data_IF_948678219215
#
_entry.id   IF_948678219215
#
_cell.length_a   1.000
_cell.length_b   1.000
_cell.length_c   1.000
_cell.angle_alpha   90.00
_cell.angle_beta   90.00
_cell.angle_gamma   90.00
#
_symmetry.space_group_name_H-M   'P 1'
#
loop_
_entity.id
_entity.type
_entity.pdbx_description
1 polymer ?
#
# COMPACT_ATOMS: atom_id res chain seq x y z
N UNK A 1 13.82 39.46 16.55
CA UNK A 1 13.13 38.05 16.53
C UNK A 1 13.48 37.55 14.98
N UNK A 2 14.92 37.04 14.97
CA UNK A 2 15.27 36.44 13.62
C UNK A 2 13.90 35.32 13.43
N UNK A 3 13.43 35.48 11.77
CA UNK A 3 12.41 34.06 11.73
C UNK A 3 13.31 32.73 11.11
N UNK A 4 13.61 32.30 11.76
CA UNK A 4 14.20 30.60 11.45
C UNK A 4 13.58 30.61 10.04
N UNK A 5 14.65 30.14 8.83
CA UNK A 5 14.09 29.95 8.08
C UNK A 5 14.14 28.52 8.12
N UNK A 6 12.94 27.90 7.50
CA UNK A 6 13.03 26.58 7.39
C UNK A 6 13.54 25.97 6.62
N UNK A 7 14.43 24.58 6.55
CA UNK A 7 15.64 24.40 5.35
C UNK A 7 14.77 23.93 4.47
N UNK A 8 14.86 24.48 3.38
CA UNK A 8 14.64 24.11 1.50
C UNK A 8 14.22 22.95 1.74
N UNK A 9 13.12 21.99 1.73
CA UNK A 9 12.93 20.70 1.39
C UNK A 9 12.68 19.70 2.58
N UNK A 10 11.70 19.48 3.80
CA UNK A 10 10.95 19.16 4.27
C UNK A 10 10.12 19.08 3.64
N UNK A 11 9.06 17.61 3.80
CA UNK A 11 7.57 17.53 3.32
C UNK A 11 6.70 18.37 4.20
N UNK A 12 6.16 18.59 3.78
CA UNK A 12 4.72 19.46 4.66
C UNK A 12 4.01 18.36 4.56
N UNK A 13 3.20 18.55 6.12
CA UNK A 13 2.91 17.72 6.30
C UNK A 13 0.70 18.01 5.78
N UNK A 14 0.29 17.05 5.25
CA UNK A 14 -0.69 17.47 4.93
C UNK A 14 -2.15 17.90 6.07
N UNK A 15 -2.34 18.83 5.78
CA UNK A 15 -3.38 19.78 7.09
C UNK A 15 -4.55 18.80 7.93
N UNK A 16 -4.55 19.26 8.99
CA UNK A 16 -5.35 18.73 10.01
C UNK A 16 -6.40 18.16 9.35
N UNK A 17 -7.58 18.74 8.81
CA UNK A 17 -9.00 18.69 8.24
C UNK A 17 -9.11 17.95 7.02
N UNK A 18 -7.75 17.45 6.53
CA UNK A 18 -7.83 15.57 5.67
C UNK A 18 -7.04 14.77 6.14
N UNK A 19 -7.36 14.83 7.64
CA UNK A 19 -6.80 13.58 8.16
C UNK A 19 -8.18 13.69 9.53
N UNK A 20 -8.34 12.23 10.14
CA UNK A 20 -9.06 11.72 11.35
C UNK A 20 -8.29 10.87 12.20
N UNK A 21 -9.40 11.34 13.36
CA UNK A 21 -8.50 10.65 14.74
C UNK A 21 -8.65 9.11 14.62
N UNK A 22 -7.47 8.63 15.49
CA UNK A 22 -7.79 7.00 15.80
C UNK A 22 -7.36 6.73 17.39
N UNK A 23 -8.09 6.60 18.30
CA UNK A 23 -7.71 6.29 19.37
C UNK A 23 -6.50 5.46 20.10
N UNK A 24 -5.14 5.59 20.48
CA UNK A 24 -4.13 5.30 20.70
C UNK A 24 -4.81 3.77 21.55
N UNK A 25 -5.72 3.66 21.98
CA UNK A 25 -5.76 2.64 23.07
C UNK A 25 -6.30 1.14 21.93
N UNK A 26 -6.62 1.34 20.71
CA UNK A 26 -6.93 0.11 19.51
C UNK A 26 -5.81 -0.64 19.54
N UNK A 27 -4.57 0.28 19.92
CA UNK A 27 -3.20 -1.05 19.80
C UNK A 27 -3.29 -2.12 20.77
N UNK A 28 -4.31 -1.28 22.24
CA UNK A 28 -4.40 -2.64 22.97
C UNK A 28 -5.31 -3.71 22.75
N UNK A 29 -6.07 -4.17 21.64
CA UNK A 29 -7.30 -5.00 21.32
C UNK A 29 -6.32 -5.97 19.96
N UNK A 30 -4.98 -6.06 20.08
CA UNK A 30 -4.33 -6.51 19.16
C UNK A 30 -5.40 -7.12 17.67
N UNK A 31 -5.73 -6.29 17.33
CA UNK A 31 -6.46 -6.74 16.26
C UNK A 31 -5.96 -7.06 14.75
N UNK A 32 -6.76 -7.87 14.19
CA UNK A 32 -6.07 -8.42 13.00
C UNK A 32 -6.09 -7.04 11.67
N UNK A 33 -4.67 -7.34 11.09
CA UNK A 33 -4.92 -5.92 9.87
C UNK A 33 -5.77 -5.68 8.99
N UNK A 34 -6.96 -7.08 8.29
CA UNK A 34 -8.53 -6.40 8.32
C UNK A 34 -9.39 -5.90 9.09
N UNK A 35 -9.09 -6.36 10.57
CA UNK A 35 -10.09 -5.83 11.48
C UNK A 35 -9.78 -4.04 11.58
N UNK A 36 -8.53 -4.22 11.56
CA UNK A 36 -7.69 -2.66 12.09
C UNK A 36 -8.45 -1.51 10.44
N UNK A 37 -8.14 -2.14 9.62
CA UNK A 37 -8.28 -1.01 8.24
C UNK A 37 -9.85 -0.75 8.48
N UNK A 38 -11.11 -2.27 8.38
CA UNK A 38 -12.16 -1.79 8.78
C UNK A 38 -13.06 -0.78 9.76
N UNK A 39 -12.08 -0.62 10.86
CA UNK A 39 -12.66 0.21 11.99
C UNK A 39 -11.95 1.17 12.02
N UNK A 40 -10.76 1.66 11.21
CA UNK A 40 -10.08 2.92 10.93
C UNK A 40 -11.07 3.49 9.64
N UNK A 41 -11.56 2.36 9.06
CA UNK A 41 -12.76 3.78 7.65
C UNK A 41 -13.65 3.47 8.32
N UNK A 42 -14.53 3.07 9.63
CA UNK A 42 -15.74 3.16 10.37
C UNK A 42 -15.15 4.61 11.05
N UNK A 43 -13.97 4.73 11.59
CA UNK A 43 -13.64 5.91 12.47
C UNK A 43 -13.45 7.08 11.32
N UNK A 44 -13.21 7.00 10.30
CA UNK A 44 -12.64 8.11 9.22
C UNK A 44 -14.84 8.44 8.74
N UNK A 45 -15.80 7.75 8.83
CA UNK A 45 -16.66 8.31 8.43
C UNK A 45 -17.77 8.30 9.55
N UNK A 46 -17.41 8.14 10.81
CA UNK A 46 -18.16 8.68 12.46
C UNK A 46 -18.88 9.12 12.47
N UNK A 47 -18.64 10.31 11.52
CA UNK A 47 -19.65 11.74 11.31
C UNK A 47 -20.46 12.00 10.28
N UNK A 48 -20.25 10.74 9.52
CA UNK A 48 -21.02 10.52 8.17
C UNK A 48 -22.50 9.55 8.71
N UNK A 49 -23.60 9.68 7.53
CA UNK A 49 -24.65 8.86 8.21
C UNK A 49 -24.32 7.32 8.01
N UNK A 50 -24.97 6.40 8.45
CA UNK A 50 -24.69 4.85 8.50
C UNK A 50 -24.18 4.54 7.08
N UNK A 51 -23.24 4.08 7.10
CA UNK A 51 -22.55 3.41 6.21
C UNK A 51 -23.17 1.65 6.10
N UNK A 52 -23.12 1.55 4.32
CA UNK A 52 -23.42 0.36 3.90
C UNK A 52 -22.88 -0.51 3.51
N UNK A 53 -23.03 -1.99 3.81
CA UNK A 53 -22.00 -2.94 3.74
C UNK A 53 -21.24 -2.70 2.85
N UNK A 54 -21.95 -2.45 0.96
CA UNK A 54 -21.18 -2.33 -0.07
C UNK A 54 -20.64 -1.33 -0.27
N UNK A 55 -20.84 -0.26 0.33
CA UNK A 55 -20.16 1.17 0.42
C UNK A 55 -18.68 0.82 1.34
N UNK A 56 -18.49 0.23 2.13
CA UNK A 56 -17.22 -0.06 3.18
C UNK A 56 -16.59 -1.13 1.88
N UNK A 57 -17.56 -2.45 1.41
CA UNK A 57 -16.58 -3.39 0.77
C UNK A 57 -16.03 -3.16 -0.50
N UNK A 58 -16.52 -2.20 -1.03
CA UNK A 58 -16.03 -1.17 -2.28
C UNK A 58 -14.48 0.07 -1.78
N UNK A 59 -14.89 0.63 -0.88
CA UNK A 59 -13.69 1.47 -0.49
C UNK A 59 -12.85 0.97 -0.06
N UNK A 60 -12.46 -0.30 0.82
CA UNK A 60 -11.48 -0.98 1.32
C UNK A 60 -10.69 -2.45 0.41
N UNK A 61 -11.76 -2.68 -1.07
CA UNK A 61 -11.32 -3.72 -1.79
C UNK A 61 -11.36 -4.68 -0.84
N UNK A 62 -12.20 -5.58 -0.09
CA UNK A 62 -12.46 -6.58 0.51
C UNK A 62 -13.41 -6.92 0.31
N UNK A 63 -13.74 -8.41 0.45
CA UNK A 63 -15.29 -9.28 -0.30
C UNK A 63 -15.90 -9.06 1.15
N UNK A 64 -17.34 -9.04 0.43
CA UNK A 64 -18.40 -8.81 0.94
C UNK A 64 -18.59 -9.47 2.49
N UNK A 65 -18.36 -10.64 2.05
CA UNK A 65 -18.06 -11.91 3.37
C UNK A 65 -17.09 -11.93 4.69
N UNK A 66 -15.95 -10.95 3.82
CA UNK A 66 -14.88 -10.99 4.65
C UNK A 66 -14.79 -10.05 5.78
N UNK A 67 -15.50 -8.75 4.81
CA UNK A 67 -15.71 -7.62 5.42
C UNK A 67 -17.07 -7.68 6.89
N UNK A 68 -17.79 -8.27 6.63
CA UNK A 68 -18.74 -9.09 7.29
C UNK A 68 -18.30 -9.70 8.63
N UNK A 69 -17.67 -10.72 8.69
CA UNK A 69 -17.17 -11.54 9.34
C UNK A 69 -16.30 -10.44 9.95
N UNK A 70 -15.13 -9.49 10.34
CA UNK A 70 -14.53 -9.03 11.07
C UNK A 70 -15.78 -7.75 11.58
N UNK A 71 -16.94 -7.22 10.61
CA UNK A 71 -17.52 -6.11 11.70
C UNK A 71 -17.91 -6.80 13.01
N UNK A 72 -18.32 -8.43 12.09
CA UNK A 72 -19.30 -9.10 13.74
C UNK A 72 -18.26 -9.77 14.94
N UNK A 73 -16.72 -9.69 14.19
CA UNK A 73 -15.69 -9.69 15.35
C UNK A 73 -15.47 -8.56 16.20
N UNK A 74 -15.59 -7.34 15.47
CA UNK A 74 -15.48 -6.01 16.28
C UNK A 74 -16.58 -5.55 17.00
N UNK A 75 -17.74 -5.86 16.75
CA UNK A 75 -18.65 -6.19 17.36
C UNK A 75 -18.66 -7.12 18.96
N UNK A 76 -18.28 -8.17 19.02
CA UNK A 76 -17.69 -8.77 19.65
C UNK A 76 -17.11 -8.55 20.78
N UNK A 77 -15.81 -7.82 20.10
CA UNK A 77 -14.79 -7.09 21.23
C UNK A 77 -15.21 -5.60 21.83
N UNK A 78 -16.72 -5.06 21.56
CA UNK A 78 -16.88 -4.04 22.14
C UNK A 78 -16.67 -3.03 21.51
N UNK A 79 -15.96 -3.22 20.21
CA UNK A 79 -14.84 -1.80 19.32
C UNK A 79 -16.28 -0.87 18.81
N UNK A 80 -17.33 -1.44 18.06
CA UNK A 80 -18.33 -0.60 17.23
C UNK A 80 -19.95 -1.17 17.92
N UNK A 81 -20.53 -0.56 17.69
CA UNK A 81 -21.68 -0.50 18.30
C UNK A 81 -22.77 -1.41 16.88
N UNK A 82 -23.91 -1.96 17.25
CA UNK A 82 -24.69 -2.84 16.07
C UNK A 82 -25.25 -2.14 15.18
N UNK A 83 -24.98 -0.74 15.46
CA UNK A 83 -25.63 0.13 14.09
C UNK A 83 -23.67 0.27 13.30
N UNK A 84 -22.58 0.23 13.76
CA UNK A 84 -21.18 0.60 12.78
C UNK A 84 -20.93 1.44 13.77
N UNK A 85 -21.70 2.43 14.41
CA UNK A 85 -20.69 3.74 14.82
C UNK A 85 -19.35 2.68 15.50
N UNK A 86 -18.23 3.52 15.59
CA UNK A 86 -17.00 3.22 16.32
C UNK A 86 -17.44 3.73 18.12
N UNK A 87 -17.26 2.43 19.10
CA UNK A 87 -17.71 3.25 20.49
C UNK A 87 -16.51 3.14 21.33
N UNK A 88 -14.96 2.86 20.51
CA UNK A 88 -13.74 2.89 21.45
C UNK A 88 -13.95 4.71 21.76
N UNK A 89 -13.87 4.71 23.09
CA UNK A 89 -13.29 6.33 23.96
C UNK A 89 -11.94 6.15 23.98
N UNK A 90 -10.96 7.16 23.14
CA UNK A 90 -9.66 7.13 24.31
C UNK A 90 -9.81 7.58 25.56
N UNK A 91 -9.67 6.90 26.90
CA UNK A 91 -9.55 7.17 28.17
C UNK A 91 -8.97 8.43 28.45
N UNK A 92 -7.97 8.55 28.10
CA UNK A 92 -6.45 9.41 28.22
C UNK A 92 -6.57 10.87 27.32
N UNK A 93 -7.72 10.79 26.11
CA UNK A 93 -7.91 11.34 25.21
C UNK A 93 -6.23 11.65 24.36
N UNK A 94 -5.64 10.65 24.39
CA UNK A 94 -4.49 10.33 23.22
C UNK A 94 -4.88 9.39 21.97
N UNK A 95 -4.36 10.68 21.20
CA UNK A 95 -5.14 9.67 19.68
C UNK A 95 -3.71 10.42 18.64
N UNK A 96 -3.98 9.17 18.04
CA UNK A 96 -3.01 9.61 16.55
C UNK A 96 -3.93 10.01 15.20
N UNK A 97 -3.64 10.39 14.06
CA UNK A 97 -4.04 10.96 13.13
C UNK A 97 -3.57 9.84 11.99
N UNK A 98 -4.42 9.41 11.17
CA UNK A 98 -4.33 8.81 9.79
C UNK A 98 -5.12 10.24 8.41
N UNK A 99 -4.31 9.95 7.23
CA UNK A 99 -4.38 10.93 5.92
C UNK A 99 -5.71 10.25 5.68
N UNK A 100 -6.95 10.97 5.40
CA UNK A 100 -8.19 10.64 4.70
C UNK A 100 -7.89 9.87 3.32
N UNK A 101 -7.00 10.93 2.39
CA UNK A 101 -6.65 10.19 1.28
C UNK A 101 -6.01 8.51 1.21
N UNK A 102 -5.78 7.71 2.94
CA UNK A 102 -5.24 6.53 2.61
C UNK A 102 -5.87 5.60 2.15
N UNK A 103 -6.89 5.69 2.12
CA UNK A 103 -7.65 4.47 1.23
C UNK A 103 -7.67 4.62 0.20
N UNK A 104 -7.39 5.75 -0.63
CA UNK A 104 -7.43 5.72 -2.39
C UNK A 104 -6.06 4.98 -2.95
N UNK A 105 -5.35 4.45 -1.97
CA UNK A 105 -4.08 3.92 -2.14
C UNK A 105 -3.80 2.71 -1.97
N UNK A 106 -4.82 1.71 -1.98
CA UNK A 106 -5.41 0.02 -2.27
C UNK A 106 -3.91 -0.63 -1.74
N UNK A 107 -3.51 -0.16 -0.13
CA UNK A 107 -2.87 -0.42 0.35
C UNK A 107 -3.19 -1.80 0.97
N UNK A 108 -2.31 -2.92 1.05
CA UNK A 108 -2.44 -3.99 1.25
C UNK A 108 -3.03 -4.11 3.33
N UNK A 109 -3.49 -4.80 3.86
CA UNK A 109 -3.74 -4.84 5.35
C UNK A 109 -3.01 -4.37 6.03
N UNK A 110 -1.73 -5.71 5.92
CA UNK A 110 -0.79 -5.58 6.53
C UNK A 110 0.31 -4.09 6.40
N UNK A 111 0.20 -3.33 4.87
CA UNK A 111 0.57 -2.31 4.96
C UNK A 111 0.53 -1.22 5.43
N UNK A 112 -1.25 -1.34 5.73
CA UNK A 112 -1.73 -0.01 5.95
C UNK A 112 -1.59 -0.20 7.41
N UNK A 113 -1.57 -1.33 8.53
CA UNK A 113 -1.41 -1.17 9.63
C UNK A 113 0.00 -0.92 10.49
N UNK A 114 0.89 -0.99 9.05
CA UNK A 114 2.81 -0.76 9.68
C UNK A 114 2.27 0.93 9.05
N UNK A 115 1.95 0.99 8.54
CA UNK A 115 1.63 2.86 8.07
C UNK A 115 1.04 3.22 9.43
N UNK A 116 -0.58 2.93 9.82
CA UNK A 116 -0.57 3.91 11.07
C UNK A 116 0.43 3.43 12.31
N UNK A 117 0.81 2.52 12.32
CA UNK A 117 1.89 2.08 13.56
C UNK A 117 3.67 3.21 12.84
N UNK A 118 3.64 3.48 12.00
CA UNK A 118 4.73 4.55 12.02
C UNK A 118 4.31 5.94 12.33
N UNK A 119 2.99 6.18 11.79
CA UNK A 119 2.12 7.74 12.29
C UNK A 119 2.33 7.87 14.12
N UNK A 120 1.38 6.66 14.04
CA UNK A 120 1.49 6.70 15.82
C UNK A 120 2.54 7.06 16.30
N UNK A 121 4.10 6.29 16.33
CA UNK A 121 5.03 6.56 17.03
C UNK A 121 6.20 7.62 15.89
N UNK A 122 5.97 8.61 15.25
CA UNK A 122 6.51 9.29 14.38
C UNK A 122 6.75 10.80 15.55
N UNK A 123 8.04 11.28 15.33
CA UNK A 123 8.03 12.62 15.96
C UNK A 123 7.61 13.11 15.31
N UNK A 124 6.50 14.33 15.37
CA UNK A 124 5.45 15.16 14.87
C UNK A 124 6.52 16.29 14.31
N UNK A 125 7.38 16.71 15.27
CA UNK A 125 8.38 17.97 14.66
C UNK A 125 9.54 17.70 12.86
N UNK A 126 9.81 16.17 13.32
CA UNK A 126 11.12 15.94 11.78
C UNK A 126 9.93 14.91 11.46
N UNK A 127 8.56 14.36 11.29
CA UNK A 127 8.15 13.35 10.50
C UNK A 127 8.90 11.91 10.68
N UNK A 128 9.69 11.51 11.38
CA UNK A 128 10.47 10.25 11.43
C UNK A 128 10.72 9.44 12.33
N UNK A 129 11.11 8.23 12.33
CA UNK A 129 10.81 7.21 13.67
C UNK A 129 11.98 6.31 13.28
N UNK A 130 12.57 5.37 14.56
CA UNK A 130 13.39 4.70 14.57
C UNK A 130 13.07 3.40 14.60
N UNK A 131 11.90 2.52 14.61
CA UNK A 131 11.47 1.44 14.31
C UNK A 131 12.30 0.39 14.14
N UNK A 132 13.02 -1.15 15.29
CA UNK A 132 13.43 -2.12 14.17
C UNK A 132 12.19 -2.90 13.54
N UNK A 133 12.72 -3.69 13.36
CA UNK A 133 11.30 -4.68 12.17
C UNK A 133 11.00 -5.64 13.16
N UNK A 134 11.55 -6.01 14.14
CA UNK A 134 11.24 -6.91 15.33
C UNK A 134 10.22 -5.98 15.95
N UNK A 135 10.66 -4.74 16.64
CA UNK A 135 9.44 -3.62 17.05
C UNK A 135 7.91 -3.95 16.14
N UNK A 136 8.12 -3.14 14.75
CA UNK A 136 7.27 -3.28 13.77
C UNK A 136 6.32 -4.58 14.23
N UNK A 137 7.13 -5.69 14.05
CA UNK A 137 6.02 -7.33 14.11
C UNK A 137 5.41 -7.30 15.42
N UNK A 138 6.19 -7.09 15.98
CA UNK A 138 5.31 -7.01 17.52
C UNK A 138 4.39 -6.41 17.99
N UNK A 139 4.55 -4.71 17.57
CA UNK A 139 3.60 -3.82 17.66
C UNK A 139 2.13 -3.93 16.59
N UNK A 140 2.44 -4.68 14.85
CA UNK A 140 1.64 -4.76 14.65
C UNK A 140 0.78 -6.22 14.74
N UNK A 141 1.51 -7.20 15.35
CA UNK A 141 0.85 -8.24 15.32
C UNK A 141 1.29 -9.23 14.19
N UNK A 142 2.41 -8.67 13.22
CA UNK A 142 2.61 -9.25 12.09
C UNK A 142 4.28 -9.96 12.41
N UNK A 143 4.27 -11.16 11.13
CA UNK A 143 5.72 -11.72 11.27
C UNK A 143 6.40 -10.75 10.68
N UNK A 144 7.32 -10.99 11.36
CA UNK A 144 8.99 -10.22 10.20
C UNK A 144 8.86 -10.10 9.03
N UNK A 145 8.97 -11.60 8.41
CA UNK A 145 9.04 -11.00 6.67
C UNK A 145 7.93 -10.38 6.22
N UNK A 146 6.92 -10.69 6.79
CA UNK A 146 5.49 -9.36 6.61
C UNK A 146 5.69 -7.76 6.74
N UNK A 147 6.00 -8.04 7.99
CA UNK A 147 6.64 -6.61 8.06
C UNK A 147 7.31 -5.87 7.26
N UNK A 148 8.58 -6.66 6.81
CA UNK A 148 9.59 -6.01 5.86
C UNK A 148 9.14 -5.67 4.36
N UNK A 149 8.14 -6.66 4.03
CA UNK A 149 7.75 -6.59 2.61
C UNK A 149 6.39 -5.35 2.87
N UNK A 150 5.89 -5.39 4.07
CA UNK A 150 4.81 -4.24 4.18
C UNK A 150 5.48 -2.85 4.29
N UNK A 151 7.18 -2.82 4.59
CA UNK A 151 7.63 -1.55 4.57
C UNK A 151 8.15 -1.20 3.19
N UNK A 152 8.49 -2.31 2.75
CA UNK A 152 9.21 -1.95 0.99
C UNK A 152 7.81 -1.62 0.19
N UNK A 153 6.62 -1.97 0.19
CA UNK A 153 5.35 -1.72 -0.42
C UNK A 153 4.85 -0.21 0.14
N UNK A 154 5.18 0.45 1.22
CA UNK A 154 5.20 1.36 1.51
C UNK A 154 6.67 2.73 0.77
N UNK A 155 7.22 2.32 0.80
CA UNK A 155 8.69 2.77 -0.18
C UNK A 155 7.94 2.71 -1.50
N UNK A 156 8.04 1.87 -2.17
CA UNK A 156 7.57 2.33 -3.21
C UNK A 156 6.09 2.79 -3.45
N UNK A 157 4.73 2.66 -3.05
CA UNK A 157 4.33 3.58 -2.89
C UNK A 157 4.68 5.02 -2.22
N UNK A 158 6.21 5.82 -2.15
CA UNK A 158 6.32 6.99 -1.79
C UNK A 158 5.31 7.18 -0.79
N UNK A 159 5.14 6.57 0.81
CA UNK A 159 4.78 7.22 1.78
C UNK A 159 5.76 7.37 2.83
N UNK A 160 6.88 6.71 2.43
CA UNK A 160 8.08 6.49 3.33
C UNK A 160 9.37 7.00 2.34
N UNK A 161 10.28 7.35 2.98
CA UNK A 161 11.35 7.10 3.27
C UNK A 161 12.53 6.14 4.03
N UNK A 162 13.49 5.63 3.50
CA UNK A 162 14.08 4.53 4.82
C UNK A 162 15.39 4.74 4.53
N UNK A 163 16.42 5.40 5.27
CA UNK A 163 17.78 5.25 5.66
C UNK A 163 18.10 4.47 6.38
N UNK A 164 19.18 3.52 6.20
CA UNK A 164 19.78 2.61 6.93
C UNK A 164 21.08 3.57 7.85
N UNK A 165 20.87 3.14 9.20
CA UNK A 165 21.88 3.55 10.07
C UNK A 165 22.50 2.56 10.60
N UNK A 166 24.10 3.14 10.65
CA UNK A 166 24.80 2.47 11.59
C UNK A 166 25.45 3.30 12.65
N UNK A 167 25.91 2.00 13.55
CA UNK A 167 26.92 2.95 14.76
C UNK A 167 27.89 2.22 14.93
N UNK A 168 29.46 3.01 15.60
CA UNK A 168 30.26 2.09 15.59
C UNK A 168 30.26 1.80 17.66
N UNK A 169 31.10 0.95 17.87
CA UNK A 169 30.88 0.08 19.20
C UNK A 169 32.48 0.52 20.09
N UNK A 170 32.07 0.71 21.44
CA UNK A 170 33.58 0.96 22.10
C UNK A 170 35.03 0.29 21.73
N UNK A 171 34.75 -0.73 20.50
CA UNK A 171 35.35 -1.20 19.97
C UNK A 171 36.02 -1.30 18.60
N UNK A 172 35.19 0.71 18.00
CA UNK A 172 35.47 0.56 16.72
C UNK A 172 34.81 0.06 15.47
N UNK A 173 34.13 -1.02 15.69
CA UNK A 173 33.68 -1.96 15.05
C UNK A 173 32.34 -1.33 14.92
N UNK A 174 31.73 -1.38 13.19
CA UNK A 174 30.71 -0.73 12.75
C UNK A 174 29.55 -1.70 12.85
N UNK A 175 28.48 -1.36 13.62
CA UNK A 175 27.28 -2.50 13.36
C UNK A 175 26.30 -1.46 12.53
N UNK A 176 25.44 -2.59 12.25
CA UNK A 176 24.24 -1.73 11.54
C UNK A 176 23.33 -1.48 12.44
N UNK A 177 22.76 -0.32 12.52
CA UNK A 177 21.61 0.21 13.64
C UNK A 177 20.41 -0.13 13.27
N UNK A 178 19.04 0.60 13.45
CA UNK A 178 17.94 0.59 13.28
C UNK A 178 17.89 1.48 12.04
N UNK A 179 17.29 1.57 10.81
CA UNK A 179 16.35 2.02 10.16
C UNK A 179 15.83 3.60 10.34
N UNK A 180 16.24 4.30 9.82
CA UNK A 180 15.17 5.80 10.03
C UNK A 180 14.45 5.99 8.66
N UNK A 181 13.15 5.96 9.39
CA UNK A 181 11.88 6.43 8.71
C UNK A 181 11.30 7.76 8.54
N UNK A 182 11.33 7.98 7.56
CA UNK A 182 10.98 9.51 7.26
C UNK A 182 9.39 9.31 6.44
N UNK A 183 8.61 9.91 7.18
CA UNK A 183 7.26 10.34 6.55
C UNK A 183 6.76 10.46 5.42
N UNK A 184 6.39 10.58 4.33
CA UNK A 184 6.09 11.50 3.22
C UNK A 184 4.96 11.85 3.01
N UNK A 185 4.13 13.23 2.89
CA UNK A 185 2.68 13.54 2.47
C UNK A 185 2.37 12.34 1.31
N UNK A 186 0.68 12.05 2.08
CA UNK A 186 -0.15 11.09 1.21
C UNK A 186 -0.55 12.02 0.15
N UNK A 187 -0.68 12.84 0.12
CA UNK A 187 -0.59 13.46 -1.35
C UNK A 187 -0.51 13.24 -2.70
N UNK A 188 0.87 13.53 -2.24
CA UNK A 188 2.29 13.55 -2.88
C UNK A 188 2.06 11.66 -4.25
N UNK A 189 1.25 10.60 -3.26
CA UNK A 189 1.72 9.59 -3.52
C UNK A 189 0.79 8.98 -3.70
N UNK A 190 -0.41 9.88 -4.05
CA UNK A 190 -2.03 9.75 -4.30
C UNK A 190 -1.88 10.61 -5.71
N UNK A 191 -1.03 11.44 -6.26
CA UNK A 191 -1.03 12.05 -7.43
C UNK A 191 -0.08 11.32 -8.21
N UNK A 192 1.11 10.33 -7.50
CA UNK A 192 1.64 9.16 -8.25
C UNK A 192 0.84 8.50 -9.00
N UNK A 193 0.15 7.88 -7.98
CA UNK A 193 -1.10 6.76 -8.11
C UNK A 193 -1.91 6.91 -9.36
N UNK A 194 -2.28 8.21 -9.19
CA UNK A 194 -3.26 9.12 -10.77
C UNK A 194 -2.54 9.08 -12.01
N UNK A 195 -1.13 9.19 -12.08
CA UNK A 195 -0.58 9.34 -13.08
C UNK A 195 -0.44 7.89 -13.41
N UNK A 196 0.31 6.85 -12.90
CA UNK A 196 0.59 6.06 -13.21
C UNK A 196 -0.84 5.33 -13.86
N UNK A 197 -2.34 5.50 -13.47
CA UNK A 197 -3.45 5.16 -13.58
C UNK A 197 -3.38 5.58 -15.43
N UNK A 198 -3.53 6.77 -15.08
CA UNK A 198 -3.51 7.74 -16.58
C UNK A 198 -2.80 6.86 -17.64
N UNK A 199 -1.09 6.92 -17.39
CA UNK A 199 -0.32 6.14 -18.08
C UNK A 199 -1.02 4.75 -18.61
N UNK A 200 -1.42 3.96 -17.44
CA UNK A 200 -1.45 2.82 -18.03
C UNK A 200 -3.11 2.64 -18.72
N UNK A 201 -3.72 3.65 -18.58
CA UNK A 201 -5.20 3.65 -19.67
C UNK A 201 -4.70 4.33 -21.23
N UNK A 202 -3.52 5.18 -21.30
CA UNK A 202 -3.06 5.87 -22.25
C UNK A 202 -2.45 4.29 -23.32
N UNK A 203 -1.89 3.54 -22.57
CA UNK A 203 -0.98 2.61 -23.29
C UNK A 203 -2.00 1.50 -24.01
N UNK A 204 -3.07 1.22 -22.60
CA UNK A 204 -4.33 0.33 -23.57
C UNK A 204 -5.34 1.10 -24.26
N UNK A 205 -5.10 2.17 -24.60
CA UNK A 205 -5.77 2.40 -25.82
C UNK A 205 -4.98 2.78 -27.05
N UNK A 206 -3.57 2.86 -26.60
CA UNK A 206 -3.06 2.75 -27.81
C UNK A 206 -2.98 1.25 -28.42
N UNK A 207 -3.01 0.15 -27.54
CA UNK A 207 -2.92 -1.01 -27.55
C UNK A 207 -3.93 -1.33 -28.53
N UNK A 208 -5.19 -1.04 -28.00
CA UNK A 208 -7.01 -1.18 -28.85
C UNK A 208 -6.52 -0.48 -30.00
N UNK A 209 -5.91 0.78 -30.33
CA UNK A 209 -5.80 1.40 -31.44
C UNK A 209 -5.12 0.48 -32.63
N UNK A 210 -3.92 -0.02 -31.95
CA UNK A 210 -2.89 -1.12 -32.77
C UNK A 210 -3.86 -2.76 -33.48
N UNK A 211 -4.39 -3.25 -32.56
CA UNK A 211 -4.87 -4.50 -32.76
C UNK A 211 -6.43 -4.10 -33.96
N UNK A 212 -6.81 -2.97 -33.51
CA UNK A 212 -8.37 -2.78 -34.36
C UNK A 212 -7.43 -2.20 -36.03
N UNK A 213 -6.36 -1.60 -35.85
CA UNK A 213 -5.63 -1.28 -37.57
C UNK A 213 -4.93 -2.72 -37.88
N UNK A 214 -4.51 -3.53 -37.05
CA UNK A 214 -4.15 -4.92 -37.34
C UNK A 214 -5.31 -5.61 -37.88
N UNK A 215 -6.68 -5.90 -37.10
CA UNK A 215 -8.03 -6.54 -37.76
C UNK A 215 -8.04 -6.06 -38.96
N UNK A 216 -8.28 -4.62 -39.33
CA UNK A 216 -9.02 -4.19 -40.38
C UNK A 216 -7.90 -4.22 -41.30
N UNK A 217 -6.70 -4.40 -41.29
CA UNK A 217 -5.51 -5.23 -42.54
C UNK A 217 -5.68 -6.33 -42.60
N UNK A 218 -5.56 -7.64 -41.92
CA UNK A 218 -6.00 -8.77 -41.82
C UNK A 218 -7.01 -8.78 -43.05
N UNK A 219 -8.52 -8.33 -42.59
CA UNK A 219 -9.40 -8.25 -43.18
C UNK A 219 -9.52 -7.58 -44.65
N UNK A 220 -8.74 -6.91 -44.88
CA UNK A 220 -8.29 -6.52 -46.39
C UNK A 220 -7.63 -7.26 -46.87
N UNK A 221 -6.65 -7.95 -46.68
CA UNK A 221 -5.43 -8.66 -47.00
C UNK A 221 -5.44 -10.28 -46.05
N UNK A 222 -6.47 -10.73 -46.80
CA UNK A 222 -6.95 -12.42 -45.41
C UNK A 222 -5.50 -13.35 -46.72
N UNK A 223 -4.92 -13.07 -47.61
CA UNK A 223 -3.88 -13.54 -47.64
C UNK A 223 -2.71 -13.16 -46.98
N UNK A 224 -2.47 -12.27 -46.46
CA UNK A 224 -1.34 -12.08 -45.55
C UNK A 224 -1.31 -12.42 -44.07
N UNK A 225 -2.63 -12.79 -43.87
CA UNK A 225 -2.88 -13.01 -42.67
C UNK A 225 -2.64 -14.76 -41.95
N UNK A 226 -2.57 -15.57 -43.48
CA UNK A 226 -2.43 -16.67 -43.46
C UNK A 226 -0.96 -17.01 -43.35
N UNK A 227 0.29 -16.31 -44.45
CA UNK A 227 1.48 -15.93 -43.88
C UNK A 227 1.82 -16.38 -42.48
N UNK A 228 1.21 -15.28 -41.82
CA UNK A 228 1.93 -14.45 -40.95
C UNK A 228 1.45 -15.66 -39.55
N UNK A 229 0.73 -16.49 -39.57
CA UNK A 229 0.05 -17.60 -38.75
C UNK A 229 0.95 -18.80 -38.97
N UNK A 230 1.87 -19.04 -40.14
CA UNK A 230 2.35 -20.18 -40.27
C UNK A 230 4.13 -19.94 -40.19
N UNK A 231 4.63 -18.90 -39.66
CA UNK A 231 5.71 -19.16 -39.15
C UNK A 231 6.08 -18.92 -37.44
N UNK A 232 4.71 -18.77 -36.76
CA UNK A 232 4.90 -19.00 -35.31
C UNK A 232 5.00 -20.16 -34.78
N UNK A 233 4.76 -21.20 -35.72
CA UNK A 233 4.26 -22.73 -35.33
C UNK A 233 5.97 -23.65 -35.75
N UNK A 234 6.87 -22.73 -36.21
CA UNK A 234 8.25 -23.82 -35.92
C UNK A 234 9.44 -23.21 -34.76
N UNK A 235 9.07 -23.63 -33.67
CA UNK A 235 10.15 -23.67 -32.97
C UNK A 235 10.98 -24.82 -33.03
N UNK A 236 12.12 -25.05 -33.77
CA UNK A 236 13.20 -26.35 -34.22
C UNK A 236 13.56 -27.12 -32.81
N UNK A 237 12.76 -28.53 -32.30
CA UNK A 237 12.94 -29.33 -31.76
C UNK A 237 14.39 -29.28 -31.30
N UNK A 238 14.89 -29.14 -30.52
CA UNK A 238 16.30 -29.10 -30.11
C UNK A 238 17.42 -31.02 -29.89
N UNK A 239 16.25 -31.64 -29.74
CA UNK A 239 16.45 -33.33 -29.32
C UNK A 239 16.50 -34.15 -30.65
N UNK A 240 16.69 -33.60 -32.13
CA UNK A 240 17.50 -34.34 -33.10
C UNK A 240 18.60 -34.53 -33.92
N UNK A 241 19.51 -35.53 -32.97
CA UNK A 241 20.84 -35.50 -33.81
C UNK A 241 21.11 -35.50 -35.01
N UNK A 242 21.67 -34.70 -35.57
CA UNK A 242 22.72 -34.52 -37.02
C UNK A 242 23.25 -35.97 -37.26
N UNK A 243 22.39 -36.34 -38.40
CA UNK A 243 22.66 -37.53 -39.18
C UNK A 243 23.33 -37.07 -40.18
N UNK A 244 24.96 -37.33 -40.23
CA UNK A 244 25.58 -37.55 -41.05
C UNK A 244 25.05 -38.20 -42.14
N UNK A 245 25.54 -37.30 -43.48
CA UNK A 245 25.61 -38.26 -44.91
C UNK A 245 27.33 -37.50 -45.40
N UNK A 246 27.79 -38.88 -45.46
CA UNK A 246 29.02 -38.93 -46.07
C UNK A 246 29.20 -39.15 -47.97
N UNK A 247 29.73 -38.42 -48.80
CA UNK A 247 30.40 -38.54 -49.52
C UNK A 247 29.76 -39.70 -50.82
N UNK A 248 29.70 -39.00 -51.93
CA UNK A 248 29.68 -39.56 -53.03
C UNK A 248 29.47 -38.43 -54.49
#
# INVERSE_FOLDING_TARGET
MRRRSTPIGWPRRDPRHYRFAMPNTVWDYHLRPAEFVIFSYLCYHSSTSKLTLEEITASIHMTTSTVKKYLDSLIAKKLIGEDGTPALKSKDKKFFTLPNEVFLLKLSPSAFVVYAYLLLIEDRRTHTCHPSYNTIATATGLAKNTAMKSVSTLLEMGLITVESSSYFDKCGMKWKGNNLYTILPVRAAVDALHQRQLRQLELDAERRRTLQKQKKYNHRHPRAALCATATTQTTPDPSQPCGKLCAR
#
